data_IF_464858196005
#
_entry.id   IF_464858196005
#
_cell.length_a   1.000
_cell.length_b   1.000
_cell.length_c   1.000
_cell.angle_alpha   90.00
_cell.angle_beta   90.00
_cell.angle_gamma   90.00
#
_symmetry.space_group_name_H-M   'P 1'
#
loop_
_entity.id
_entity.type
_entity.pdbx_description
1 polymer ?
#
# COMPACT_ATOMS: atom_id res chain seq x y z
N UNK A 1 -3.17 12.82 -3.44
CA UNK A 1 -4.61 13.18 -3.60
C UNK A 1 -4.86 13.20 -1.85
N UNK A 2 -5.55 14.37 -2.22
CA UNK A 2 -6.19 15.05 -1.04
C UNK A 2 -7.12 14.79 -0.40
N UNK A 3 -8.00 13.67 -0.93
CA UNK A 3 -9.03 12.63 -0.09
C UNK A 3 -9.01 11.38 -0.61
N UNK A 4 -8.08 10.91 -1.06
CA UNK A 4 -7.89 9.11 -0.74
C UNK A 4 -8.78 8.23 -0.28
N UNK A 5 -9.20 7.15 -0.78
CA UNK A 5 -10.56 6.32 -0.13
C UNK A 5 -11.90 7.16 -0.50
N UNK A 6 -12.34 8.04 -1.49
CA UNK A 6 -13.52 8.35 -1.47
C UNK A 6 -15.11 7.56 -1.27
N UNK A 7 -14.82 6.54 -1.46
CA UNK A 7 -16.36 5.26 -0.99
C UNK A 7 -15.90 5.64 0.49
N UNK A 8 -14.84 5.32 1.29
CA UNK A 8 -14.87 5.59 2.58
C UNK A 8 -15.10 6.70 3.38
N UNK A 9 -14.65 7.94 2.78
CA UNK A 9 -15.35 9.14 2.54
C UNK A 9 -17.04 9.12 2.76
N UNK A 10 -17.47 9.11 1.90
CA UNK A 10 -19.10 8.92 1.32
C UNK A 10 -19.95 8.01 2.47
N UNK A 11 -18.86 6.97 2.74
CA UNK A 11 -19.78 5.89 3.76
C UNK A 11 -19.44 5.92 5.15
N UNK A 12 -18.66 7.51 5.78
CA UNK A 12 -17.97 7.68 7.02
C UNK A 12 -17.77 7.25 7.69
N UNK A 13 -16.71 5.84 6.92
CA UNK A 13 -15.90 5.50 7.50
C UNK A 13 -14.54 6.07 7.58
N UNK A 14 -13.80 6.18 8.76
CA UNK A 14 -12.71 7.03 9.27
C UNK A 14 -11.47 7.08 8.69
N UNK A 15 -11.27 5.48 7.55
CA UNK A 15 -9.98 5.54 6.47
C UNK A 15 -9.61 6.13 5.39
N UNK A 16 -10.39 6.63 5.37
CA UNK A 16 -9.88 7.88 3.99
C UNK A 16 -8.30 8.78 4.66
N UNK A 17 -7.93 9.00 3.24
CA UNK A 17 -6.85 10.26 4.02
C UNK A 17 -6.42 10.83 3.02
N UNK A 18 -5.35 11.89 3.37
CA UNK A 18 -4.82 13.26 1.98
C UNK A 18 -2.95 12.13 2.08
N UNK A 19 -2.85 12.21 0.72
CA UNK A 19 -1.61 11.78 0.03
C UNK A 19 -0.56 12.91 -0.14
N UNK A 20 0.38 12.65 0.11
CA UNK A 20 1.22 14.04 0.03
C UNK A 20 2.38 13.70 -0.60
N UNK A 21 3.52 13.93 -0.94
CA UNK A 21 4.44 13.49 -2.15
C UNK A 21 5.66 14.41 -2.61
N UNK A 22 6.34 14.72 -2.31
CA UNK A 22 7.80 15.28 -2.74
C UNK A 22 8.14 14.81 -4.05
N UNK A 23 7.97 15.02 -5.16
CA UNK A 23 8.85 14.30 -5.92
C UNK A 23 10.56 15.41 -6.44
N UNK A 24 11.29 14.69 -6.54
CA UNK A 24 12.32 14.81 -7.18
C UNK A 24 12.30 14.16 -8.82
N UNK A 25 12.61 15.15 -10.12
CA UNK A 25 12.78 14.64 -11.14
C UNK A 25 11.97 12.89 -11.27
N UNK A 26 10.69 13.53 -10.49
CA UNK A 26 9.92 12.43 -10.92
C UNK A 26 9.63 11.34 -10.31
N UNK A 27 10.88 11.21 -9.32
CA UNK A 27 11.24 10.08 -8.15
C UNK A 27 10.82 10.64 -6.98
N UNK A 28 9.75 9.57 -5.91
CA UNK A 28 9.38 10.27 -4.57
C UNK A 28 10.41 10.10 -3.80
N UNK A 29 10.37 11.19 -2.79
CA UNK A 29 11.31 11.17 -2.17
C UNK A 29 10.88 11.30 -0.53
N UNK A 30 10.13 11.78 -0.49
CA UNK A 30 8.71 11.97 0.78
C UNK A 30 7.50 11.72 0.52
N UNK A 31 6.99 10.73 1.44
CA UNK A 31 5.20 10.49 1.03
C UNK A 31 4.99 11.00 2.95
N UNK A 32 3.80 11.41 2.46
CA UNK A 32 2.95 11.10 3.99
C UNK A 32 1.61 10.62 3.34
N UNK A 33 0.50 9.76 4.58
CA UNK A 33 -0.36 9.31 4.44
C UNK A 33 -1.00 9.81 5.75
N UNK A 34 -1.63 10.93 5.64
CA UNK A 34 -2.60 11.55 6.69
C UNK A 34 -3.75 10.82 6.93
N UNK A 35 -4.27 10.57 8.41
CA UNK A 35 -5.58 9.93 8.25
C UNK A 35 -6.37 10.87 9.26
N UNK A 36 -6.93 11.86 8.70
CA UNK A 36 -7.24 13.19 9.95
C UNK A 36 -8.21 12.77 10.48
N UNK A 37 -9.44 11.91 10.20
CA UNK A 37 -10.47 11.61 11.72
C UNK A 37 -9.53 10.52 12.54
N UNK A 38 -8.64 9.78 12.22
CA UNK A 38 -7.91 9.00 13.13
C UNK A 38 -6.64 9.67 13.65
N UNK A 39 -6.67 10.89 13.26
CA UNK A 39 -5.40 11.75 13.86
C UNK A 39 -3.84 10.66 13.71
N UNK A 40 -3.76 9.89 12.59
CA UNK A 40 -2.44 8.97 12.44
C UNK A 40 -1.88 9.46 11.44
N UNK A 41 -0.59 9.48 11.11
CA UNK A 41 0.13 9.68 10.42
C UNK A 41 1.54 9.16 10.05
N UNK A 42 1.35 8.35 8.52
CA UNK A 42 2.89 7.92 8.32
C UNK A 42 4.00 8.89 7.37
N UNK A 43 4.87 8.75 7.95
CA UNK A 43 6.11 10.22 6.89
C UNK A 43 6.95 8.79 6.57
N UNK A 44 7.23 8.92 5.14
CA UNK A 44 8.30 8.11 4.45
C UNK A 44 9.67 8.88 3.89
N UNK A 45 10.60 8.53 3.69
CA UNK A 45 11.29 8.99 2.87
C UNK A 45 13.05 8.20 2.51
N UNK A 46 13.21 7.96 1.01
CA UNK A 46 14.26 7.89 1.03
C UNK A 46 15.75 7.62 1.62
N UNK A 47 15.93 9.10 2.47
CA UNK A 47 17.01 8.73 3.13
C UNK A 47 16.78 8.88 4.65
N UNK A 48 15.44 8.48 5.63
CA UNK A 48 15.42 8.52 6.85
C UNK A 48 14.54 7.18 6.85
N UNK A 49 14.22 6.21 7.75
CA UNK A 49 13.34 5.60 8.43
C UNK A 49 11.81 5.88 8.34
N UNK A 50 10.91 5.30 7.84
CA UNK A 50 10.06 5.36 7.88
C UNK A 50 8.73 5.70 9.43
N UNK A 51 7.92 6.72 9.77
CA UNK A 51 7.78 7.21 10.92
C UNK A 51 6.37 6.71 11.11
N UNK A 52 5.89 6.71 12.15
CA UNK A 52 4.02 6.41 12.44
C UNK A 52 4.11 7.42 13.48
N UNK A 53 3.60 8.55 13.18
CA UNK A 53 2.79 9.01 14.48
C UNK A 53 1.42 8.86 14.90
N UNK A 54 0.89 8.19 15.80
CA UNK A 54 -0.30 7.47 16.80
C UNK A 54 -0.64 8.79 17.48
N UNK A 55 -2.00 8.55 17.26
CA UNK A 55 -3.31 9.38 17.71
C UNK A 55 -3.05 8.91 19.37
N UNK A 56 -1.71 9.22 20.24
CA UNK A 56 -1.61 9.06 22.08
C UNK A 56 -1.13 9.92 22.37
N UNK A 57 -1.89 10.39 23.83
CA UNK A 57 -1.72 11.26 24.54
C UNK A 57 -0.11 11.76 24.56
N UNK A 58 0.25 10.80 24.32
CA UNK A 58 2.01 11.68 24.62
C UNK A 58 2.54 11.75 23.22
N UNK A 59 1.85 11.16 22.61
CA UNK A 59 2.26 11.64 20.98
C UNK A 59 3.68 11.18 20.19
N UNK A 60 4.63 10.16 20.58
CA UNK A 60 5.93 9.69 20.16
C UNK A 60 5.69 9.06 19.04
N UNK A 61 6.19 9.71 18.34
CA UNK A 61 6.79 8.87 16.67
C UNK A 61 7.55 7.25 16.86
N UNK A 62 6.54 6.25 16.24
CA UNK A 62 7.36 5.39 16.19
C UNK A 62 8.23 4.88 15.05
N UNK A 63 9.00 4.30 14.62
CA UNK A 63 9.67 3.40 13.97
C UNK A 63 9.08 2.76 13.30
N UNK A 64 9.00 2.43 11.90
CA UNK A 64 8.09 1.80 10.97
C UNK A 64 8.87 0.61 10.95
N UNK A 65 8.17 -0.59 10.80
CA UNK A 65 8.64 -1.80 9.92
C UNK A 65 8.20 -2.73 9.62
N UNK A 66 8.40 -3.10 8.50
CA UNK A 66 7.15 -4.23 7.87
C UNK A 66 7.37 -5.56 8.64
N UNK A 67 6.48 -6.67 8.69
CA UNK A 67 6.38 -7.91 9.07
C UNK A 67 7.91 -8.49 8.43
N UNK A 68 8.38 -9.68 8.98
CA UNK A 68 8.88 -10.76 8.43
C UNK A 68 8.08 -11.52 7.26
N UNK A 69 7.06 -11.79 6.98
CA UNK A 69 5.64 -12.65 6.31
C UNK A 69 7.01 -12.80 5.30
N UNK A 70 6.89 -14.40 4.96
CA UNK A 70 7.37 -14.83 3.66
C UNK A 70 6.70 -15.75 2.75
N UNK A 71 5.65 -15.92 3.29
CA UNK A 71 4.48 -16.61 2.45
C UNK A 71 3.42 -16.63 2.35
N UNK A 72 2.81 -16.35 1.40
CA UNK A 72 1.40 -16.28 1.20
C UNK A 72 0.52 -16.80 1.76
N UNK A 73 0.73 -17.86 2.04
CA UNK A 73 -0.54 -18.66 2.95
C UNK A 73 -0.17 -18.20 4.36
N UNK A 74 0.33 -17.73 4.90
CA UNK A 74 0.42 -17.16 6.29
C UNK A 74 0.12 -15.94 6.31
N UNK A 75 -0.01 -14.73 5.52
CA UNK A 75 -0.06 -13.47 4.76
C UNK A 75 -1.21 -13.14 5.18
N UNK A 76 -1.43 -11.57 5.68
CA UNK A 76 -2.94 -11.04 5.64
C UNK A 76 -3.11 -10.06 4.40
N UNK A 77 -3.58 -9.88 3.56
CA UNK A 77 -4.09 -9.75 1.94
C UNK A 77 -4.82 -8.54 2.48
N UNK A 78 -5.04 -7.38 1.91
CA UNK A 78 -5.97 -6.39 1.74
C UNK A 78 -5.68 -5.58 0.08
N UNK A 79 -6.96 -5.45 -0.06
CA UNK A 79 -7.13 -4.70 -1.07
C UNK A 79 -8.37 -3.84 -1.03
N UNK A 80 -7.89 -2.92 -1.84
CA UNK A 80 -9.62 -1.33 -1.49
C UNK A 80 -11.17 -1.71 -1.39
N UNK A 81 -11.24 -2.57 -2.89
CA UNK A 81 -12.36 -3.42 -3.37
C UNK A 81 -12.81 -4.36 -4.25
N UNK A 82 -12.62 -5.84 -3.96
CA UNK A 82 -13.04 -6.78 -4.76
C UNK A 82 -13.83 -6.37 -6.60
N UNK A 83 -13.66 -5.35 -6.60
CA UNK A 83 -15.02 -4.87 -7.66
C UNK A 83 -13.60 -4.27 -8.98
N UNK A 84 -12.56 -3.82 -8.41
CA UNK A 84 -11.02 -2.57 -8.69
C UNK A 84 -10.64 -3.47 -9.93
N UNK A 85 -11.38 -4.76 -9.65
CA UNK A 85 -10.21 -5.62 -10.74
C UNK A 85 -11.40 -5.81 -12.40
N UNK A 86 -10.69 -5.96 -13.48
CA UNK A 86 -11.14 -6.30 -14.56
C UNK A 86 -11.22 -7.07 -14.38
N UNK A 87 -12.00 -7.95 -15.73
CA UNK A 87 -12.20 -9.33 -16.00
C UNK A 87 -10.94 -10.08 -17.02
N UNK A 88 -10.00 -9.59 -16.98
CA UNK A 88 -8.55 -10.03 -17.41
C UNK A 88 -7.68 -9.70 -15.84
N UNK A 89 -7.61 -8.81 -14.89
CA UNK A 89 -7.31 -9.02 -13.59
C UNK A 89 -8.05 -9.73 -12.00
N UNK A 90 -9.15 -9.84 -12.65
CA UNK A 90 -9.93 -10.27 -11.04
C UNK A 90 -9.61 -12.10 -10.93
N UNK A 91 -9.07 -13.03 -12.21
CA UNK A 91 -8.54 -13.96 -11.80
C UNK A 91 -7.79 -14.09 -11.27
N UNK A 92 -5.94 -13.36 -11.63
CA UNK A 92 -5.11 -13.17 -10.99
C UNK A 92 -5.15 -12.85 -9.55
N UNK A 93 -6.19 -11.96 -9.04
CA UNK A 93 -6.15 -11.48 -7.51
C UNK A 93 -6.90 -12.65 -6.93
N UNK A 94 -8.20 -13.07 -7.92
CA UNK A 94 -8.29 -14.54 -7.19
C UNK A 94 -7.53 -15.68 -6.85
N UNK A 95 -6.21 -15.90 -7.49
CA UNK A 95 -5.24 -17.00 -7.56
C UNK A 95 -4.45 -16.62 -6.16
N UNK A 96 -4.06 -14.98 -5.69
CA UNK A 96 -3.43 -14.80 -4.74
C UNK A 96 -4.25 -15.05 -3.50
N UNK A 97 -5.88 -14.35 -3.16
CA UNK A 97 -7.10 -14.19 -2.48
C UNK A 97 -6.99 -15.75 -2.22
N UNK A 98 -7.35 -16.57 -2.91
CA UNK A 98 -7.45 -18.15 -2.78
C UNK A 98 -6.32 -18.60 -1.48
N UNK A 99 -4.82 -17.89 -1.76
CA UNK A 99 -3.94 -18.61 -1.23
C UNK A 99 -3.82 -18.06 0.26
N UNK A 100 -3.95 -16.52 0.24
CA UNK A 100 -3.95 -15.89 1.44
C UNK A 100 -4.22 -16.20 2.67
N UNK A 101 -3.83 -16.09 3.97
CA UNK A 101 -4.26 -16.92 4.99
C UNK A 101 -5.89 -15.68 5.17
N UNK A 102 -5.84 -14.66 5.11
CA UNK A 102 -6.75 -13.77 5.61
C UNK A 102 -6.97 -12.79 4.22
N UNK A 103 -7.90 -12.37 3.68
CA UNK A 103 -8.22 -11.54 3.05
C UNK A 103 -9.06 -10.30 3.37
N UNK A 104 -9.17 -9.43 3.31
CA UNK A 104 -9.52 -7.83 3.85
C UNK A 104 -9.85 -6.95 2.74
N UNK A 105 -10.54 -6.01 2.95
CA UNK A 105 -11.13 -5.00 1.52
C UNK A 105 -11.39 -3.89 2.57
N UNK A 106 -11.45 -2.94 1.93
CA UNK A 106 -11.22 -1.64 2.21
C UNK A 106 -10.42 -0.96 2.87
N UNK A 107 -9.82 0.20 3.26
CA UNK A 107 -8.89 1.12 4.11
C UNK A 107 -7.77 1.56 3.25
N UNK A 108 -7.72 1.67 1.75
CA UNK A 108 -7.59 2.69 0.67
C UNK A 108 -6.11 2.89 1.12
N UNK A 109 -5.89 3.80 1.35
CA UNK A 109 -4.19 4.45 1.48
C UNK A 109 -3.89 4.02 2.90
N UNK A 110 -4.66 3.93 3.82
CA UNK A 110 -4.37 3.40 5.46
C UNK A 110 -4.07 2.18 5.52
N UNK A 111 -4.24 0.93 4.72
CA UNK A 111 -3.27 -0.49 4.46
C UNK A 111 -2.46 -0.16 3.78
N UNK A 112 -1.78 0.68 3.40
CA UNK A 112 -0.46 0.57 3.24
C UNK A 112 0.84 1.71 4.66
N UNK A 113 0.06 2.23 5.13
CA UNK A 113 0.18 2.73 6.94
C UNK A 113 0.17 1.39 7.67
N UNK A 114 -0.60 0.54 7.51
CA UNK A 114 -0.77 -0.83 8.28
C UNK A 114 0.78 -1.84 7.99
N UNK A 115 0.39 -1.70 6.54
CA UNK A 115 1.86 -2.36 6.03
C UNK A 115 2.94 -2.05 6.13
N UNK A 116 3.36 -1.06 6.67
CA UNK A 116 4.05 -0.24 6.53
C UNK A 116 4.96 -0.17 8.16
N UNK A 117 3.80 -0.43 8.76
CA UNK A 117 3.37 -0.91 10.53
C UNK A 117 3.90 -2.02 11.09
N UNK A 118 3.65 -3.00 10.24
CA UNK A 118 3.81 -4.39 9.83
C UNK A 118 2.73 -5.16 10.47
N UNK A 119 1.55 -4.78 10.43
CA UNK A 119 0.02 -5.15 10.92
C UNK A 119 -0.56 -6.29 9.72
N UNK A 120 -0.44 -5.84 8.65
CA UNK A 120 -0.50 -6.63 7.58
C UNK A 120 0.74 -6.84 6.72
N UNK A 121 0.68 -7.73 5.64
CA UNK A 121 1.63 -8.31 4.66
C UNK A 121 1.38 -7.99 3.01
N UNK A 122 0.45 -7.58 2.59
CA UNK A 122 0.15 -7.64 1.40
C UNK A 122 -0.91 -6.79 0.90
N UNK A 123 -0.50 -5.96 0.29
CA UNK A 123 -1.33 -5.49 -0.41
C UNK A 123 -1.85 -5.61 -2.49
N UNK A 124 -3.03 -5.93 -2.75
CA UNK A 124 -2.89 -6.10 -4.33
C UNK A 124 -3.96 -4.76 -4.76
N UNK A 125 -3.85 -4.31 -5.66
CA UNK A 125 -5.10 -3.43 -6.63
C UNK A 125 -4.61 -3.31 -7.47
N UNK A 126 -5.67 -2.71 -8.06
CA UNK A 126 -5.48 -2.12 -9.58
C UNK A 126 -6.45 -0.86 -10.05
N UNK A 127 -6.36 -0.36 -10.91
CA UNK A 127 -7.34 0.76 -11.31
C UNK A 127 -6.98 2.15 -10.58
N UNK A 128 -5.20 2.47 -10.07
CA UNK A 128 -4.78 3.35 -9.45
C UNK A 128 -4.74 4.55 -10.56
N UNK A 129 -4.31 5.30 -10.04
CA UNK A 129 -3.65 6.76 -10.74
C UNK A 129 -2.38 7.38 -9.88
N UNK A 130 -1.57 7.93 -10.35
CA UNK A 130 -0.19 8.14 -9.87
C UNK A 130 -0.11 8.99 -8.70
N UNK A 131 -1.23 9.87 -8.56
CA UNK A 131 -1.54 10.86 -7.36
C UNK A 131 -1.86 9.32 -6.49
N UNK A 132 -2.20 8.34 -6.37
CA UNK A 132 -2.65 7.61 -5.61
C UNK A 132 -1.39 6.73 -4.74
N UNK A 133 -0.43 6.12 -5.58
CA UNK A 133 0.95 5.61 -5.49
C UNK A 133 1.97 6.59 -4.96
N UNK A 134 2.44 7.61 -5.69
CA UNK A 134 3.36 8.66 -5.09
C UNK A 134 3.78 8.56 -3.70
N UNK A 135 2.96 8.67 -3.14
CA UNK A 135 3.27 9.33 -1.45
C UNK A 135 4.11 7.91 -0.82
N UNK A 136 2.86 6.61 -0.92
CA UNK A 136 2.69 5.62 -0.73
C UNK A 136 4.40 4.54 -0.70
N UNK A 137 5.03 4.93 -1.53
CA UNK A 137 6.40 4.36 -2.20
C UNK A 137 7.21 4.85 -1.04
N UNK A 138 7.70 5.92 -1.16
CA UNK A 138 8.78 5.97 0.04
C UNK A 138 8.01 5.70 1.70
N UNK A 139 6.89 5.90 2.01
CA UNK A 139 6.59 5.12 3.19
C UNK A 139 6.64 3.43 3.41
N UNK A 140 6.30 2.57 2.51
CA UNK A 140 6.73 1.79 2.22
C UNK A 140 7.79 0.83 2.00
N UNK A 141 8.62 1.68 1.37
CA UNK A 141 10.24 1.18 1.11
C UNK A 141 10.88 1.66 2.41
N UNK A 142 10.80 2.71 2.85
CA UNK A 142 11.62 3.26 4.36
C UNK A 142 11.24 2.36 5.25
N UNK A 143 9.74 1.32 5.24
CA UNK A 143 9.61 0.59 6.69
C UNK A 143 10.24 -1.07 5.69
N UNK A 144 11.09 -0.94 5.17
CA UNK A 144 11.71 -2.45 4.83
C UNK A 144 10.92 -2.94 3.68
N UNK A 145 9.68 -2.14 2.69
CA UNK A 145 8.39 -3.13 2.34
C UNK A 145 9.42 -3.22 0.82
N UNK A 146 8.37 -3.69 0.16
CA UNK A 146 8.57 -3.70 -1.75
C UNK A 146 6.84 -3.01 -2.15
N UNK A 147 7.34 -2.35 -2.87
CA UNK A 147 6.32 -2.05 -4.04
C UNK A 147 6.26 -1.86 -5.56
N UNK A 148 5.50 -2.38 -6.20
CA UNK A 148 6.11 -2.14 -7.96
C UNK A 148 4.07 -2.63 -8.42
N UNK A 149 4.78 -2.28 -9.88
CA UNK A 149 3.45 -3.21 -10.60
C UNK A 149 3.47 -4.70 -10.62
N UNK A 150 2.97 -5.10 -11.33
CA UNK A 150 2.10 -6.10 -11.62
C UNK A 150 3.60 -6.98 -12.37
N UNK A 151 4.22 -6.69 -12.94
CA UNK A 151 5.42 -7.06 -13.40
C UNK A 151 6.83 -6.94 -12.69
N UNK A 152 6.89 -6.49 -11.69
CA UNK A 152 8.08 -5.95 -11.33
C UNK A 152 8.54 -4.40 -11.29
N UNK A 153 7.82 -3.40 -12.27
CA UNK A 153 8.39 -2.16 -12.31
C UNK A 153 7.91 -1.02 -11.40
N UNK A 154 9.32 -0.04 -10.81
CA UNK A 154 8.61 0.84 -9.80
C UNK A 154 8.88 2.01 -10.19
N UNK A 155 8.47 2.06 -11.55
CA UNK A 155 8.12 3.46 -12.08
C UNK A 155 6.60 3.67 -12.00
N UNK A 156 5.86 4.72 -11.75
CA UNK A 156 4.07 4.83 -11.52
C UNK A 156 4.17 6.00 -12.37
N UNK A 157 4.50 6.31 -13.98
CA UNK A 157 4.20 7.08 -15.16
C UNK A 157 3.06 7.10 -15.38
N UNK A 158 2.61 8.18 -16.50
CA UNK A 158 1.50 8.17 -17.36
C UNK A 158 1.10 6.98 -18.30
N UNK A 159 1.76 6.04 -18.28
CA UNK A 159 1.60 4.97 -19.05
C UNK A 159 1.32 3.63 -18.13
N UNK A 160 1.51 3.87 -17.02
CA UNK A 160 1.76 2.70 -16.16
C UNK A 160 -0.09 2.33 -16.16
N UNK A 161 -0.43 0.92 -15.61
CA UNK A 161 -1.74 0.38 -16.09
C UNK A 161 -2.35 0.29 -14.83
N UNK A 162 -2.27 1.32 -13.97
CA UNK A 162 -2.64 1.56 -12.52
C UNK A 162 -2.84 -0.05 -11.59
N UNK A 163 -1.96 -0.79 -11.87
CA UNK A 163 -1.71 -2.49 -11.18
C UNK A 163 -0.59 -2.11 -10.19
N UNK A 164 -0.96 -2.69 -8.81
CA UNK A 164 0.17 -2.30 -7.77
C UNK A 164 0.02 -3.60 -6.77
N UNK A 165 0.98 -4.05 -6.10
CA UNK A 165 1.62 -4.79 -5.32
C UNK A 165 2.71 -4.41 -4.25
N UNK A 166 2.07 -4.32 -2.93
CA UNK A 166 2.97 -3.58 -2.04
C UNK A 166 2.86 -5.21 -0.89
N UNK A 167 4.38 -5.41 -0.47
CA UNK A 167 4.67 -6.41 0.22
C UNK A 167 5.50 -6.42 1.13
N UNK A 168 5.65 -7.31 2.22
CA UNK A 168 6.87 -6.79 3.39
C UNK A 168 8.15 -7.32 3.61
N UNK A 169 8.07 -8.43 2.47
CA UNK A 169 9.39 -9.01 2.08
C UNK A 169 9.93 -9.65 0.89
N UNK A 170 10.62 -9.64 0.37
CA UNK A 170 11.05 -9.79 -1.04
C UNK A 170 10.92 -11.03 -1.51
N UNK A 171 11.08 -11.80 -0.69
CA UNK A 171 10.57 -13.31 -1.06
C UNK A 171 8.63 -13.61 -1.14
N UNK A 172 8.48 -12.55 -0.36
CA UNK A 172 6.55 -12.53 -0.92
C UNK A 172 6.30 -11.69 -2.00
N UNK A 173 7.70 -10.42 -2.03
CA UNK A 173 6.84 -9.92 -3.29
C UNK A 173 7.36 -11.05 -4.63
N UNK A 174 8.50 -11.70 -5.11
CA UNK A 174 8.22 -12.48 -5.61
C UNK A 174 7.36 -13.79 -5.88
N UNK A 175 6.94 -14.15 -4.49
CA UNK A 175 5.54 -15.35 -5.00
C UNK A 175 4.59 -14.65 -5.53
N UNK A 176 4.34 -12.92 -5.40
CA UNK A 176 3.11 -12.57 -5.22
C UNK A 176 2.96 -12.36 -7.25
N UNK A 177 4.19 -11.72 -7.49
CA UNK A 177 4.40 -11.58 -8.64
C UNK A 177 4.17 -12.52 -9.69
N UNK A 178 4.71 -13.57 -9.01
CA UNK A 178 4.36 -15.22 -9.46
C UNK A 178 2.55 -15.44 -9.96
N UNK A 179 2.33 -15.27 -9.31
CA UNK A 179 0.87 -15.03 -9.57
C UNK A 179 0.06 -14.33 -10.32
N UNK A 180 0.50 -12.95 -9.85
CA UNK A 180 -0.31 -12.05 -10.44
C UNK A 180 0.61 -11.19 -12.15
N UNK A 181 1.48 -11.96 -12.51
CA UNK A 181 1.93 -11.50 -13.75
C UNK A 181 0.74 -12.10 -15.23
N UNK A 182 0.34 -11.20 -15.39
CA UNK A 182 -0.46 -11.10 -16.81
C UNK A 182 0.80 -11.90 -17.79
N UNK A 183 0.35 -12.58 -18.35
CA UNK A 183 1.04 -13.05 -19.80
C UNK A 183 1.10 -12.12 -21.01
#
# INVERSE_FOLDING_TARGET
DPIDGTRSFVAGMPTFGTLICLLEKEIPQIGIIDIPILQERWCGSRKKESIFYPNQPDGKPLACKVSNQQKIEQSILYSADPEMFNNIQKPYFNQIAAQAKLVRFGGDCYSYGLLASGHIDLVVEADLKNYDVMALVPVVESAGGLISDWNGNSSFDDEWDGCLVATASPELHKQALGLLKTA
#
